data_IF_698176315786
#
_entry.id   IF_698176315786
#
_cell.length_a   1.000
_cell.length_b   1.000
_cell.length_c   1.000
_cell.angle_alpha   90.00
_cell.angle_beta   90.00
_cell.angle_gamma   90.00
#
_symmetry.space_group_name_H-M   'P 1'
#
loop_
_entity.id
_entity.type
_entity.pdbx_description
1 polymer ?
#
# COMPACT_ATOMS: atom_id res chain seq x y z
N UNK A 1 12.62 -10.58 -1.06
CA UNK A 1 12.40 -9.02 -1.08
C UNK A 1 10.88 -9.24 -1.97
N UNK A 2 10.00 -8.65 -0.91
CA UNK A 2 8.69 -7.92 -1.47
C UNK A 2 8.23 -6.83 -1.49
N UNK A 3 7.98 -5.72 -2.08
CA UNK A 3 7.92 -4.80 -2.08
C UNK A 3 6.39 -4.25 -2.84
N UNK A 4 5.59 -3.81 -1.64
CA UNK A 4 4.22 -3.42 -2.01
C UNK A 4 4.05 -1.81 -3.17
N UNK A 5 4.00 -2.02 -3.66
CA UNK A 5 3.63 -0.34 -5.06
C UNK A 5 2.76 0.53 -4.62
N UNK A 6 2.12 0.95 -4.13
CA UNK A 6 1.13 1.85 -4.65
C UNK A 6 0.84 3.31 -5.22
N UNK A 7 0.27 3.56 -5.81
CA UNK A 7 -0.45 4.17 -6.54
C UNK A 7 -1.47 5.29 -6.93
N UNK A 8 -1.75 6.22 -7.08
CA UNK A 8 -3.20 6.98 -7.03
C UNK A 8 -4.09 6.97 -6.08
N UNK A 9 -3.34 7.12 -4.89
CA UNK A 9 -4.42 7.30 -3.41
C UNK A 9 -5.01 8.00 -3.67
N UNK A 10 -5.09 9.45 -3.80
CA UNK A 10 -6.08 10.32 -4.19
C UNK A 10 -6.77 10.65 -2.76
N UNK A 11 -5.53 10.55 -1.94
CA UNK A 11 -6.28 11.46 -0.16
C UNK A 11 -7.48 10.08 -0.35
N UNK A 12 -7.40 9.07 -0.72
CA UNK A 12 -8.46 7.97 -0.44
C UNK A 12 -7.69 7.59 1.02
N UNK A 13 -8.13 8.18 2.69
CA UNK A 13 -7.55 7.21 3.34
C UNK A 13 -8.24 5.78 3.78
N UNK A 14 -9.53 5.45 3.48
CA UNK A 14 -10.24 4.13 3.41
C UNK A 14 -9.63 3.31 3.17
N UNK A 15 -9.24 3.38 1.59
CA UNK A 15 -9.02 2.52 0.56
C UNK A 15 -7.38 2.46 1.09
N UNK A 16 -6.53 2.97 1.45
CA UNK A 16 -5.31 3.06 1.73
C UNK A 16 -4.92 2.10 3.06
N UNK A 17 -6.02 2.50 3.98
CA UNK A 17 -5.99 1.47 4.88
C UNK A 17 -6.68 -0.08 4.86
N UNK A 18 -7.53 -0.22 3.94
CA UNK A 18 -8.22 -1.76 3.83
C UNK A 18 -7.14 -2.16 2.62
N UNK A 19 -6.36 -1.72 1.53
CA UNK A 19 -4.95 -2.03 0.85
C UNK A 19 -3.81 -3.07 2.37
N UNK A 20 -3.32 -1.56 3.00
CA UNK A 20 -2.70 -2.05 3.87
C UNK A 20 -2.64 -2.99 4.96
N UNK A 21 -3.99 -3.16 4.91
CA UNK A 21 -4.21 -4.25 6.22
C UNK A 21 -4.80 -5.80 5.51
N UNK A 22 -5.18 -5.67 4.01
CA UNK A 22 -4.66 -7.05 3.19
C UNK A 22 -3.13 -7.31 3.10
N UNK A 23 -2.52 -6.40 3.22
CA UNK A 23 -1.16 -6.82 2.85
C UNK A 23 0.00 -7.95 3.07
N UNK A 24 0.16 -8.96 2.93
CA UNK A 24 1.28 -9.70 3.25
C UNK A 24 2.27 -8.98 3.66
N UNK A 25 3.51 -10.04 4.86
CA UNK A 25 4.52 -9.11 5.02
C UNK A 25 5.06 -8.73 4.12
N UNK A 26 5.59 -7.63 3.05
CA UNK A 26 6.64 -6.95 2.82
C UNK A 26 8.08 -5.93 3.51
N UNK A 27 9.01 -6.20 2.65
CA UNK A 27 10.30 -5.73 3.27
C UNK A 27 10.20 -4.08 3.16
N UNK A 28 9.59 -3.63 1.97
CA UNK A 28 9.42 -2.20 1.66
C UNK A 28 8.32 -1.50 1.33
N UNK A 29 7.44 -0.60 1.00
CA UNK A 29 6.74 0.32 0.27
C UNK A 29 6.95 1.30 -0.26
N UNK A 30 6.60 1.18 -1.67
CA UNK A 30 6.90 2.47 -2.47
C UNK A 30 6.27 3.13 -2.98
N UNK A 31 5.70 4.32 -3.07
CA UNK A 31 4.24 5.48 -3.47
C UNK A 31 4.74 6.17 -4.36
N UNK A 32 4.08 5.57 -5.69
CA UNK A 32 4.18 6.42 -7.15
C UNK A 32 3.33 7.30 -7.48
#
# INVERSE_FOLDING_TARGET
MRIAVLSDIHSNLAALNAVRDDLPSVDEIWIL
#
